data_IF_691696913678
#
_entry.id   IF_691696913678
#
_cell.length_a   1.000
_cell.length_b   1.000
_cell.length_c   1.000
_cell.angle_alpha   90.00
_cell.angle_beta   90.00
_cell.angle_gamma   90.00
#
_symmetry.space_group_name_H-M   'P 1'
#
loop_
_entity.id
_entity.type
_entity.pdbx_description
1 polymer ?
#
# COMPACT_ATOMS: atom_id res chain seq x y z
N UNK A 1 14.34 -40.08 -25.49
CA UNK A 1 13.76 -39.47 -27.02
C UNK A 1 12.94 -38.79 -26.87
N UNK A 2 13.42 -37.46 -27.18
CA UNK A 2 12.78 -35.80 -27.44
C UNK A 2 11.62 -36.17 -27.76
N UNK A 3 10.73 -35.32 -26.83
CA UNK A 3 9.00 -35.44 -27.22
C UNK A 3 9.37 -33.85 -27.60
N UNK A 4 8.68 -33.78 -28.47
CA UNK A 4 8.00 -32.75 -28.96
C UNK A 4 6.61 -32.10 -28.64
N UNK A 5 6.55 -30.80 -28.20
CA UNK A 5 4.66 -30.47 -28.44
C UNK A 5 5.13 -28.69 -29.09
N UNK A 6 3.74 -28.43 -29.68
CA UNK A 6 3.44 -27.20 -30.46
C UNK A 6 2.36 -26.23 -29.20
N UNK A 7 3.13 -25.40 -28.70
CA UNK A 7 2.20 -24.19 -27.91
C UNK A 7 1.79 -23.14 -28.97
N UNK A 8 0.57 -23.07 -29.04
CA UNK A 8 -0.31 -21.87 -29.38
C UNK A 8 -0.85 -20.77 -28.86
N UNK A 9 -0.18 -19.66 -29.20
CA UNK A 9 -0.97 -18.45 -28.37
C UNK A 9 -0.83 -17.07 -28.90
N UNK A 10 -2.56 -16.65 -29.29
CA UNK A 10 -3.29 -15.63 -30.33
C UNK A 10 -2.28 -15.77 -31.55
N UNK A 11 -2.30 -16.50 -32.40
CA UNK A 11 -1.67 -17.06 -33.64
C UNK A 11 0.11 -16.91 -33.67
N UNK A 12 0.09 -16.54 -32.38
CA UNK A 12 1.97 -17.45 -32.07
C UNK A 12 2.02 -18.84 -31.99
N UNK A 13 2.85 -19.34 -32.85
CA UNK A 13 3.52 -21.26 -32.53
C UNK A 13 4.85 -21.25 -31.98
N UNK A 14 5.10 -21.80 -31.16
CA UNK A 14 6.39 -22.35 -30.45
C UNK A 14 6.25 -24.03 -30.35
N UNK A 15 7.48 -24.37 -30.28
CA UNK A 15 7.56 -25.90 -30.35
C UNK A 15 8.48 -25.75 -29.51
N UNK A 16 8.08 -26.81 -28.43
CA UNK A 16 8.92 -26.96 -26.95
C UNK A 16 9.37 -28.66 -27.26
N UNK A 17 10.51 -28.94 -26.70
CA UNK A 17 11.07 -30.39 -26.14
C UNK A 17 10.79 -30.60 -24.74
N UNK A 18 10.38 -31.34 -24.60
CA UNK A 18 9.88 -31.96 -22.84
C UNK A 18 10.24 -33.04 -22.84
N UNK A 19 10.75 -33.63 -21.76
CA UNK A 19 10.92 -34.87 -20.88
C UNK A 19 9.11 -35.46 -20.83
N UNK A 20 9.74 -37.17 -20.74
CA UNK A 20 7.81 -37.59 -19.85
C UNK A 20 7.66 -37.11 -18.76
N UNK A 21 8.45 -36.90 -17.93
CA UNK A 21 8.60 -36.82 -16.70
C UNK A 21 7.86 -35.23 -15.82
N UNK A 22 8.60 -34.17 -17.21
CA UNK A 22 8.12 -32.86 -16.95
C UNK A 22 6.61 -32.54 -16.46
N UNK A 23 6.31 -31.90 -15.65
CA UNK A 23 5.28 -30.97 -15.65
C UNK A 23 5.13 -29.85 -16.65
N UNK A 24 3.45 -30.09 -17.02
CA UNK A 24 2.90 -29.07 -17.83
C UNK A 24 3.23 -27.46 -17.06
N UNK A 25 3.40 -27.38 -15.73
CA UNK A 25 4.30 -26.17 -15.49
C UNK A 25 5.44 -25.90 -15.97
N UNK A 26 6.32 -26.81 -15.19
CA UNK A 26 7.66 -26.78 -16.39
C UNK A 26 7.98 -26.61 -17.42
N UNK A 27 7.19 -27.16 -18.18
CA UNK A 27 7.36 -27.47 -19.88
C UNK A 27 7.15 -25.54 -20.13
N UNK A 28 6.00 -24.77 -19.48
CA UNK A 28 5.36 -23.82 -19.64
C UNK A 28 6.55 -22.61 -19.05
N UNK A 29 7.64 -22.96 -18.41
CA UNK A 29 8.63 -22.06 -17.98
C UNK A 29 9.75 -21.89 -18.80
N UNK A 30 9.55 -22.82 -19.86
CA UNK A 30 10.60 -22.88 -20.49
C UNK A 30 10.37 -21.83 -22.37
N UNK A 31 8.98 -21.76 -22.05
CA UNK A 31 8.00 -20.73 -23.10
C UNK A 31 8.46 -19.36 -23.29
N UNK A 32 8.46 -18.71 -24.30
CA UNK A 32 8.97 -17.20 -24.04
C UNK A 32 8.07 -16.37 -24.38
N UNK A 33 7.16 -16.91 -23.87
CA UNK A 33 5.84 -15.85 -23.94
C UNK A 33 5.19 -14.95 -22.63
N UNK A 34 6.40 -13.91 -23.08
CA UNK A 34 6.34 -13.07 -21.89
C UNK A 34 5.43 -12.80 -20.76
N UNK A 35 5.80 -13.12 -19.94
CA UNK A 35 5.17 -12.91 -18.47
C UNK A 35 3.85 -12.89 -18.27
N UNK A 36 2.74 -12.91 -19.32
CA UNK A 36 1.18 -12.67 -19.02
C UNK A 36 0.43 -14.05 -18.89
N UNK A 37 1.06 -15.07 -19.08
CA UNK A 37 0.14 -16.46 -18.63
C UNK A 37 -0.29 -16.17 -17.21
N UNK A 38 -1.37 -15.03 -16.63
CA UNK A 38 -1.59 -16.09 -15.54
C UNK A 38 -2.50 -17.13 -15.68
N UNK A 39 -2.45 -17.98 -15.11
CA UNK A 39 -3.11 -19.04 -14.46
C UNK A 39 -5.02 -19.11 -15.22
N UNK A 40 -4.95 -20.21 -15.94
CA UNK A 40 -6.04 -21.60 -15.81
C UNK A 40 -6.54 -22.05 -17.07
N UNK A 41 -6.38 -21.12 -18.16
CA UNK A 41 -7.09 -21.96 -19.07
C UNK A 41 -6.26 -22.64 -20.36
N UNK A 42 -5.27 -24.08 -20.24
CA UNK A 42 -4.79 -24.29 -21.44
C UNK A 42 -5.85 -25.90 -21.95
N UNK A 43 -5.96 -25.68 -23.06
CA UNK A 43 -6.90 -26.82 -23.96
C UNK A 43 -5.90 -27.68 -24.49
N UNK A 44 -6.28 -29.10 -25.16
CA UNK A 44 -5.57 -29.54 -26.17
C UNK A 44 -6.86 -30.60 -26.60
N UNK A 45 -6.58 -30.40 -27.83
CA UNK A 45 -7.82 -31.31 -28.85
C UNK A 45 -9.58 -31.03 -28.11
N UNK A 46 -9.59 -29.48 -27.88
CA UNK A 46 -11.11 -29.19 -26.98
C UNK A 46 -11.14 -29.54 -25.64
N UNK A 47 -10.05 -30.31 -24.90
CA UNK A 47 -9.98 -30.92 -23.55
C UNK A 47 -9.42 -30.01 -22.90
N UNK A 48 -10.21 -29.42 -21.68
CA UNK A 48 -9.26 -28.29 -20.78
C UNK A 48 -8.27 -29.38 -19.51
N UNK A 49 -6.92 -28.87 -19.50
CA UNK A 49 -5.88 -28.94 -18.53
C UNK A 49 -6.69 -28.51 -17.18
N UNK A 50 -7.12 -29.52 -16.50
CA UNK A 50 -7.46 -28.70 -14.99
C UNK A 50 -6.34 -29.13 -13.84
N UNK A 51 -5.49 -29.78 -14.12
CA UNK A 51 -4.44 -29.87 -13.45
C UNK A 51 -2.92 -29.70 -13.80
N UNK A 52 -1.87 -28.62 -13.79
CA UNK A 52 -0.81 -28.86 -14.61
C UNK A 52 0.10 -29.27 -13.61
N UNK A 53 0.47 -30.38 -12.49
CA UNK A 53 1.06 -30.51 -12.02
C UNK A 53 1.13 -31.92 -12.18
N UNK A 54 0.41 -32.35 -13.39
CA UNK A 54 0.01 -33.90 -13.75
C UNK A 54 1.37 -33.77 -15.02
N UNK A 55 2.49 -35.13 -14.81
CA UNK A 55 3.18 -35.66 -15.39
C UNK A 55 2.67 -35.91 -16.80
N UNK A 56 3.55 -35.17 -17.85
CA UNK A 56 3.29 -34.75 -19.28
C UNK A 56 3.17 -36.35 -20.12
N UNK A 57 3.72 -37.69 -19.75
CA UNK A 57 3.21 -38.92 -19.71
C UNK A 57 1.56 -39.50 -19.52
N UNK A 58 1.57 -38.68 -18.41
CA UNK A 58 -0.14 -39.48 -18.28
C UNK A 58 -1.06 -38.92 -18.81
N UNK A 59 -0.52 -37.31 -19.94
CA UNK A 59 -1.96 -36.49 -20.83
C UNK A 59 -1.63 -37.45 -22.56
N UNK A 60 -0.76 -38.10 -22.39
CA UNK A 60 -0.54 -38.33 -23.95
C UNK A 60 -0.48 -37.88 -24.74
N UNK A 61 0.09 -36.36 -24.72
CA UNK A 61 0.48 -35.03 -25.24
C UNK A 61 1.14 -35.74 -26.73
N UNK A 62 1.41 -36.43 -27.19
CA UNK A 62 3.05 -36.84 -28.40
C UNK A 62 1.91 -36.09 -29.62
N UNK A 63 2.83 -34.56 -30.34
CA UNK A 63 2.63 -34.21 -31.26
C UNK A 63 1.34 -33.33 -31.55
N UNK A 64 0.64 -33.41 -30.13
CA UNK A 64 -0.40 -32.60 -29.91
C UNK A 64 -0.28 -31.19 -29.84
N UNK A 65 -1.18 -30.30 -30.51
CA UNK A 65 -1.33 -29.07 -30.29
C UNK A 65 -1.94 -28.32 -29.06
N UNK A 66 -1.31 -27.53 -28.12
CA UNK A 66 -1.56 -27.46 -26.84
C UNK A 66 -2.16 -25.72 -27.02
N UNK A 67 -3.27 -25.27 -27.02
CA UNK A 67 -3.64 -24.07 -27.25
C UNK A 67 -3.89 -23.26 -25.90
N UNK A 68 -3.01 -22.28 -25.73
CA UNK A 68 -3.11 -21.28 -24.50
C UNK A 68 -3.92 -19.89 -24.75
N UNK A 69 -4.86 -20.42 -23.86
CA UNK A 69 -6.39 -18.91 -23.88
C UNK A 69 -5.30 -17.83 -23.04
N UNK A 70 -4.91 -16.33 -23.57
CA UNK A 70 -4.75 -15.73 -22.42
C UNK A 70 -6.27 -15.09 -22.12
N UNK A 71 -6.25 -15.01 -20.63
CA UNK A 71 -7.32 -14.43 -20.25
C UNK A 71 -6.83 -13.15 -20.10
N UNK A 72 -7.55 -12.57 -21.28
CA UNK A 72 -8.26 -10.80 -21.03
C UNK A 72 -8.94 -11.37 -19.97
N UNK A 73 -9.16 -10.13 -19.29
CA UNK A 73 -10.00 -10.48 -18.27
C UNK A 73 -11.62 -9.70 -19.01
N UNK A 74 -12.50 -11.04 -18.87
CA UNK A 74 -13.05 -10.69 -20.05
C UNK A 74 -14.33 -9.56 -20.04
N UNK A 75 -14.16 -8.90 -20.72
CA UNK A 75 -15.27 -7.99 -20.86
C UNK A 75 -16.07 -8.26 -21.09
N UNK A 76 -17.09 -8.70 -19.74
CA UNK A 76 -18.42 -9.16 -19.29
C UNK A 76 -18.74 -7.78 -19.11
N UNK A 77 -19.38 -7.83 -20.57
CA UNK A 77 -20.52 -6.59 -20.91
C UNK A 77 -22.01 -6.47 -20.13
N UNK A 78 -21.92 -7.64 -19.00
CA UNK A 78 -23.30 -7.55 -18.35
C UNK A 78 -23.08 -7.34 -17.09
N UNK A 79 -21.63 -6.70 -16.52
CA UNK A 79 -21.40 -6.68 -15.25
C UNK A 79 -20.58 -4.99 -15.26
N UNK A 80 -20.91 -4.18 -16.31
CA UNK A 80 -20.56 -2.95 -16.82
C UNK A 80 -21.64 -1.90 -15.98
N UNK A 81 -21.20 -1.53 -15.17
CA UNK A 81 -21.92 -0.57 -14.57
C UNK A 81 -21.72 1.32 -14.70
N UNK A 82 -22.38 2.16 -14.39
CA UNK A 82 -22.43 3.47 -14.06
C UNK A 82 -22.40 4.00 -13.07
N UNK A 83 -21.45 4.16 -12.50
CA UNK A 83 -21.23 4.78 -11.06
C UNK A 83 -21.51 6.08 -11.02
N UNK A 84 -21.94 7.10 -10.19
CA UNK A 84 -22.22 8.71 -10.19
C UNK A 84 -20.98 9.03 -8.61
N UNK A 85 -20.09 9.14 -8.81
CA UNK A 85 -19.28 10.13 -7.71
C UNK A 85 -19.72 11.48 -7.66
N UNK A 86 -19.60 11.80 -6.47
CA UNK A 86 -19.80 12.99 -6.17
C UNK A 86 -18.56 13.56 -5.19
N UNK A 87 -17.79 14.34 -6.00
CA UNK A 87 -16.68 14.89 -4.98
C UNK A 87 -17.04 16.20 -4.66
N UNK A 88 -16.60 16.24 -3.00
CA UNK A 88 -16.64 17.12 -2.08
C UNK A 88 -15.39 18.44 -2.64
N UNK A 89 -14.19 18.36 -3.06
CA UNK A 89 -13.24 18.70 -3.51
C UNK A 89 -13.22 20.35 -4.44
N UNK A 90 -14.44 20.10 -5.32
CA UNK A 90 -14.28 20.61 -6.43
C UNK A 90 -15.68 20.93 -6.41
N UNK A 91 -16.75 21.43 -6.12
CA UNK A 91 -18.63 22.06 -6.18
C UNK A 91 -19.33 20.64 -6.29
N UNK A 92 -19.23 19.29 -5.58
CA UNK A 92 -20.33 18.62 -5.82
C UNK A 92 -20.27 18.17 -7.22
N UNK A 93 -19.58 17.86 -8.12
CA UNK A 93 -18.92 17.52 -9.50
C UNK A 93 -19.08 16.44 -9.10
N UNK A 94 -20.24 15.73 -10.27
CA UNK A 94 -20.91 14.57 -10.95
C UNK A 94 -19.97 13.92 -11.64
N UNK A 95 -19.51 12.89 -11.70
CA UNK A 95 -18.74 12.05 -12.39
C UNK A 95 -18.75 10.46 -13.00
N UNK A 96 -19.16 10.59 -13.77
CA UNK A 96 -19.98 9.35 -14.23
C UNK A 96 -19.01 8.42 -14.54
N UNK A 97 -18.85 7.33 -13.90
CA UNK A 97 -17.55 6.03 -14.62
C UNK A 97 -18.03 4.75 -14.32
N UNK A 98 -17.76 4.42 -15.57
CA UNK A 98 -17.52 2.71 -16.20
C UNK A 98 -16.51 1.87 -15.44
N UNK A 99 -17.26 0.73 -14.66
CA UNK A 99 -16.86 0.23 -14.19
C UNK A 99 -17.46 -1.49 -13.83
N UNK A 100 -16.70 -2.69 -13.94
CA UNK A 100 -17.20 -3.93 -13.72
C UNK A 100 -17.34 -4.29 -12.40
N UNK A 101 -18.80 -4.95 -12.10
CA UNK A 101 -18.77 -5.36 -10.26
C UNK A 101 -17.53 -6.32 -10.25
N UNK A 102 -16.87 -6.54 -10.63
CA UNK A 102 -16.23 -8.23 -10.43
C UNK A 102 -14.92 -7.16 -9.57
N UNK A 103 -14.58 -6.00 -10.01
CA UNK A 103 -13.79 -4.45 -9.48
C UNK A 103 -13.84 -5.01 -8.02
N UNK A 104 -12.74 -4.80 -7.73
CA UNK A 104 -12.39 -4.62 -6.00
C UNK A 104 -12.30 -3.09 -5.76
N UNK A 105 -12.65 -2.61 -4.03
CA UNK A 105 -12.08 -1.63 -4.20
C UNK A 105 -11.22 -0.28 -4.76
N UNK A 106 -9.86 -1.30 -4.40
CA UNK A 106 -8.68 -0.66 -4.64
C UNK A 106 -8.50 -0.11 -6.27
N UNK A 107 -9.16 -1.08 -7.12
CA UNK A 107 -9.58 -0.82 -8.67
C UNK A 107 -10.08 1.12 -8.82
N UNK A 108 -11.49 0.68 -7.85
CA UNK A 108 -12.49 1.86 -7.90
C UNK A 108 -11.34 2.95 -7.46
N UNK A 109 -11.29 2.75 -6.90
CA UNK A 109 -9.86 3.95 -6.16
C UNK A 109 -8.69 3.90 -7.36
N UNK A 110 -8.10 3.44 -7.95
CA UNK A 110 -7.21 3.72 -8.46
C UNK A 110 -8.00 4.41 -9.79
N UNK A 111 -8.94 4.29 -10.15
CA UNK A 111 -9.62 4.91 -11.61
C UNK A 111 -10.11 6.01 -11.05
N UNK A 112 -10.61 6.56 -9.73
CA UNK A 112 -10.83 7.54 -9.15
C UNK A 112 -10.31 8.64 -8.94
N UNK A 113 -8.40 8.46 -9.32
CA UNK A 113 -6.99 8.80 -9.14
C UNK A 113 -6.87 9.72 -10.38
N UNK A 114 -6.98 8.70 -11.30
CA UNK A 114 -7.11 9.24 -12.79
C UNK A 114 -8.17 10.20 -13.47
N UNK A 115 -9.26 10.31 -12.52
CA UNK A 115 -10.02 11.60 -13.27
C UNK A 115 -10.30 12.38 -11.89
N UNK A 116 -9.51 12.51 -10.62
CA UNK A 116 -9.73 13.65 -10.16
C UNK A 116 -8.63 13.97 -9.51
N UNK A 117 -6.98 13.14 -9.53
CA UNK A 117 -5.90 13.18 -9.07
C UNK A 117 -5.77 13.32 -7.81
N UNK A 118 -6.96 12.54 -7.07
CA UNK A 118 -6.68 12.73 -5.62
C UNK A 118 -6.36 10.98 -5.17
N UNK A 119 -4.87 10.57 -4.93
CA UNK A 119 -4.30 9.36 -4.34
C UNK A 119 -5.29 8.61 -3.83
N UNK A 120 -5.02 7.47 -3.94
CA UNK A 120 -6.22 6.14 -3.48
C UNK A 120 -5.78 6.41 -1.93
N UNK A 121 -4.74 6.08 -1.40
CA UNK A 121 -4.45 6.12 -0.25
C UNK A 121 -5.31 7.27 0.41
N UNK A 122 -4.98 8.32 0.31
CA UNK A 122 -5.94 9.79 0.63
C UNK A 122 -8.05 9.81 -0.26
N UNK A 123 -8.33 9.15 -0.05
CA UNK A 123 -9.53 8.84 -1.04
C UNK A 123 -10.59 7.84 0.16
N UNK A 124 -11.88 8.88 0.77
CA UNK A 124 -12.26 7.91 1.48
C UNK A 124 -13.99 7.69 0.66
N UNK A 125 -14.14 6.74 0.26
CA UNK A 125 -15.38 6.05 -0.51
C UNK A 125 -16.45 5.92 0.71
N UNK A 126 -17.70 6.33 0.38
CA UNK A 126 -18.78 6.14 1.09
C UNK A 126 -20.19 5.92 0.12
N UNK A 127 -20.77 4.61 0.44
CA UNK A 127 -21.67 4.40 0.05
C UNK A 127 -22.99 4.22 0.99
N UNK A 128 -24.37 4.28 1.18
CA UNK A 128 -25.19 4.00 2.25
C UNK A 128 -24.75 4.04 2.73
N UNK A 129 -24.37 5.19 3.70
CA UNK A 129 -23.40 5.17 5.08
C UNK A 129 -22.79 4.39 5.28
N UNK A 130 -21.90 3.58 4.66
CA UNK A 130 -20.48 2.46 4.35
C UNK A 130 -19.66 3.35 3.91
N UNK A 131 -18.49 3.28 4.57
CA UNK A 131 -17.38 3.47 4.24
C UNK A 131 -16.72 2.19 3.62
N UNK A 132 -16.16 2.10 2.16
CA UNK A 132 -15.51 1.16 1.53
C UNK A 132 -13.92 1.17 1.81
N UNK A 133 -13.53 0.44 2.47
CA UNK A 133 -12.09 0.34 3.00
C UNK A 133 -11.53 -1.02 3.11
N UNK A 134 -12.34 -1.58 2.55
CA UNK A 134 -11.75 -3.31 2.06
C UNK A 134 -11.24 -3.13 0.70
N UNK A 135 -9.82 -3.29 0.79
CA UNK A 135 -8.99 -3.25 -0.27
C UNK A 135 -9.30 -4.22 -1.38
N UNK A 136 -9.57 -5.93 -1.32
CA UNK A 136 -10.05 -6.67 -1.93
C UNK A 136 -11.09 -7.21 -2.50
N UNK A 137 -12.39 -6.70 -1.31
CA UNK A 137 -14.00 -6.40 -1.39
C UNK A 137 -14.22 -5.79 -3.26
N UNK A 138 -15.11 -7.05 -3.66
CA UNK A 138 -15.99 -6.48 -4.82
C UNK A 138 -16.74 -5.43 -4.63
N UNK A 139 -16.96 -4.21 -5.73
CA UNK A 139 -18.50 -3.49 -6.08
C UNK A 139 -19.49 -4.79 -5.67
N UNK A 140 -19.68 -5.48 -5.78
CA UNK A 140 -21.33 -6.50 -5.97
C UNK A 140 -21.39 -6.96 -4.82
N UNK A 141 -20.18 -7.39 -3.84
CA UNK A 141 -20.06 -7.29 -2.48
C UNK A 141 -20.62 -6.41 -1.36
N UNK A 142 -20.72 -5.08 -1.98
CA UNK A 142 -21.16 -4.16 -1.05
C UNK A 142 -22.67 -3.69 -1.63
N UNK A 143 -23.32 -4.25 -2.63
CA UNK A 143 -24.53 -4.88 -3.15
C UNK A 143 -24.69 -3.67 -4.03
N UNK A 144 -23.24 -2.54 -4.26
CA UNK A 144 -23.25 -1.66 -5.68
C UNK A 144 -24.36 -1.94 -6.68
N UNK A 145 -24.82 -1.23 -7.59
CA UNK A 145 -25.95 -1.14 -8.80
C UNK A 145 -25.49 -0.23 -9.72
N UNK A 146 -26.32 -0.69 -10.80
CA UNK A 146 -25.90 0.53 -11.80
C UNK A 146 -26.77 2.08 -11.49
N UNK A 147 -25.94 2.42 -12.01
CA UNK A 147 -26.26 4.01 -11.44
C UNK A 147 -26.32 4.27 -9.77
N UNK A 148 -25.47 3.67 -9.54
CA UNK A 148 -25.11 4.07 -7.81
C UNK A 148 -24.01 5.21 -7.80
N UNK A 149 -24.78 5.85 -6.44
CA UNK A 149 -24.08 7.11 -5.94
C UNK A 149 -22.83 6.90 -4.58
N UNK A 150 -22.06 7.27 -5.02
CA UNK A 150 -20.42 6.85 -4.41
C UNK A 150 -20.15 8.33 -3.85
N UNK A 151 -20.35 8.29 -2.95
CA UNK A 151 -19.55 9.78 -2.20
C UNK A 151 -17.80 9.77 -2.26
N UNK A 152 -17.61 10.84 -2.84
CA UNK A 152 -15.48 10.59 -2.52
C UNK A 152 -15.19 11.62 -1.73
N UNK A 153 -14.74 11.54 -0.28
CA UNK A 153 -14.16 12.49 0.19
C UNK A 153 -12.65 12.30 0.40
N UNK A 154 -12.07 13.88 -0.09
CA UNK A 154 -10.56 13.36 0.12
C UNK A 154 -10.25 13.49 1.63
N UNK A 155 -9.53 12.42 2.49
CA UNK A 155 -9.20 12.25 3.81
C UNK A 155 -8.01 13.72 3.82
N UNK A 156 -8.70 14.13 4.61
CA UNK A 156 -8.01 15.32 5.13
C UNK A 156 -6.23 14.56 6.55
N UNK A 157 -5.10 15.37 5.61
CA UNK A 157 -4.06 14.59 6.21
C UNK A 157 -3.74 15.82 7.47
N UNK A 158 -4.56 15.93 8.30
CA UNK A 158 -3.99 16.64 9.53
C UNK A 158 -5.03 18.30 9.76
N UNK A 159 -5.64 18.17 10.46
CA UNK A 159 -6.77 18.79 11.66
C UNK A 159 -7.04 17.64 12.45
N UNK A 160 -6.84 17.92 13.85
CA UNK A 160 -6.47 17.54 14.88
C UNK A 160 -7.90 18.03 15.04
N UNK A 161 -9.28 16.79 14.93
CA UNK A 161 -10.52 17.17 15.22
C UNK A 161 -11.13 16.81 16.58
N UNK A 162 -10.62 17.43 17.74
CA UNK A 162 -10.54 17.18 19.32
C UNK A 162 -9.93 17.64 20.05
N UNK A 163 -10.48 18.93 20.12
CA UNK A 163 -10.10 19.82 21.25
C UNK A 163 -8.69 20.28 21.89
N UNK A 164 -7.65 20.02 20.58
CA UNK A 164 -6.17 20.11 21.24
C UNK A 164 -5.58 21.29 20.81
N UNK A 165 -5.19 21.40 21.82
CA UNK A 165 -3.99 22.98 21.86
C UNK A 165 -3.60 23.36 20.27
N UNK A 166 -3.79 24.98 20.01
CA UNK A 166 -2.96 25.32 18.97
C UNK A 166 -1.74 25.33 19.47
N UNK A 167 -1.23 25.41 18.29
CA UNK A 167 0.52 24.84 18.27
C UNK A 167 1.02 26.09 18.47
N UNK A 168 1.51 25.39 20.18
CA UNK A 168 2.32 26.65 20.94
C UNK A 168 2.74 27.65 19.46
N UNK A 169 2.58 28.85 20.10
CA UNK A 169 2.65 30.28 18.94
C UNK A 169 4.32 30.77 19.77
N UNK A 170 5.26 30.25 19.65
CA UNK A 170 6.46 30.56 19.94
C UNK A 170 6.95 32.02 19.25
N UNK A 171 5.63 32.73 18.90
CA UNK A 171 6.19 34.06 18.01
C UNK A 171 5.64 34.81 19.49
N UNK A 172 4.68 34.70 20.14
CA UNK A 172 4.06 35.35 20.87
C UNK A 172 4.18 35.02 22.55
N UNK A 173 4.89 34.43 22.86
CA UNK A 173 5.86 34.20 23.81
C UNK A 173 6.30 32.91 24.11
N UNK A 174 7.61 33.50 24.54
CA UNK A 174 9.20 32.33 25.20
C UNK A 174 10.27 33.38 25.24
N UNK A 175 10.49 32.68 26.86
CA UNK A 175 11.68 33.14 27.41
C UNK A 175 12.82 33.14 26.61
N UNK A 176 13.67 34.29 25.48
CA UNK A 176 14.83 34.38 24.72
C UNK A 176 15.85 34.92 25.62
N UNK A 177 16.75 34.07 25.90
CA UNK A 177 17.61 33.70 27.18
C UNK A 177 19.27 33.74 26.40
N UNK A 178 19.75 35.04 26.46
CA UNK A 178 20.86 35.04 25.53
C UNK A 178 21.78 33.69 26.46
N UNK A 179 22.81 33.28 25.80
CA UNK A 179 23.64 32.07 26.11
C UNK A 179 24.80 32.43 26.61
N UNK A 180 25.41 32.23 27.52
CA UNK A 180 26.49 32.75 28.24
C UNK A 180 28.16 30.97 27.39
N UNK A 181 29.49 32.04 27.37
CA UNK A 181 29.71 30.64 27.06
C UNK A 181 30.56 30.21 28.49
N UNK A 182 30.55 31.19 29.47
CA UNK A 182 30.83 31.03 30.73
C UNK A 182 29.64 29.73 31.96
N UNK A 183 29.85 28.89 32.00
CA UNK A 183 28.67 27.94 32.99
C UNK A 183 29.51 26.68 33.31
N UNK A 184 28.35 25.87 34.38
CA UNK A 184 28.66 24.58 34.51
C UNK A 184 28.33 23.57 33.41
N UNK A 185 29.32 22.45 33.72
CA UNK A 185 29.17 21.38 31.96
C UNK A 185 27.93 20.55 32.44
N UNK A 186 27.17 20.44 33.40
CA UNK A 186 25.64 19.56 32.54
C UNK A 186 24.67 20.85 32.29
N UNK A 187 25.11 22.37 32.45
CA UNK A 187 24.11 23.12 31.57
C UNK A 187 24.63 23.65 30.26
N UNK A 188 25.17 23.10 29.68
CA UNK A 188 25.39 22.91 27.73
C UNK A 188 24.37 22.88 27.07
N UNK A 189 24.57 23.31 26.00
CA UNK A 189 22.96 23.65 24.95
C UNK A 189 23.98 23.14 23.83
N UNK A 190 22.87 22.02 23.00
CA UNK A 190 23.06 22.20 21.52
C UNK A 190 22.16 22.66 20.22
N UNK A 191 21.96 22.58 19.40
CA UNK A 191 21.15 23.15 18.34
C UNK A 191 20.05 21.67 18.58
N UNK A 192 18.76 22.44 18.35
CA UNK A 192 18.25 21.62 18.68
C UNK A 192 17.17 21.55 20.02
N UNK A 193 16.28 20.59 20.15
CA UNK A 193 15.21 20.22 21.81
C UNK A 193 16.77 20.34 22.19
N UNK A 194 16.37 20.60 23.63
CA UNK A 194 17.42 20.94 24.63
C UNK A 194 16.10 20.87 25.49
N UNK A 195 16.35 20.00 26.89
CA UNK A 195 15.06 19.60 28.10
C UNK A 195 16.27 20.57 29.16
N UNK A 196 14.89 20.75 30.23
CA UNK A 196 15.55 21.33 31.80
C UNK A 196 15.49 19.66 32.58
N UNK A 197 15.69 19.54 33.21
CA UNK A 197 15.79 18.92 34.28
C UNK A 197 16.65 19.05 35.75
N UNK A 198 16.32 17.93 36.79
CA UNK A 198 17.05 18.20 38.04
C UNK A 198 17.70 16.79 37.60
N UNK A 199 19.05 16.59 38.11
CA UNK A 199 19.57 15.17 38.41
C UNK A 199 19.29 14.60 39.99
N UNK A 200 19.40 13.60 39.63
CA UNK A 200 18.36 13.09 40.96
C UNK A 200 19.59 11.80 41.23
N UNK A 201 20.32 11.44 40.76
CA UNK A 201 22.09 10.47 40.97
C UNK A 201 22.62 11.30 41.91
N UNK A 202 22.94 10.41 42.92
CA UNK A 202 23.72 11.15 44.31
C UNK A 202 25.22 11.19 44.42
N UNK A 203 25.70 9.86 43.31
CA UNK A 203 27.52 10.16 43.25
C UNK A 203 27.70 11.23 42.24
N UNK A 204 26.33 12.10 41.46
CA UNK A 204 26.61 12.77 40.19
C UNK A 204 27.31 14.53 40.69
N UNK A 205 27.72 15.02 40.24
CA UNK A 205 28.53 16.53 40.50
C UNK A 205 27.38 17.59 40.43
N UNK A 206 26.14 16.90 39.88
CA UNK A 206 25.59 18.00 39.11
C UNK A 206 23.94 17.56 40.44
N UNK A 207 24.28 16.45 41.30
CA UNK A 207 22.89 15.96 42.07
C UNK A 207 22.45 17.88 42.58
N UNK A 208 20.92 17.04 42.26
CA UNK A 208 19.75 17.96 42.86
C UNK A 208 20.36 19.08 42.10
N UNK A 209 20.69 19.55 41.20
CA UNK A 209 21.14 20.66 40.24
C UNK A 209 20.32 20.57 38.95
N UNK A 210 19.68 21.83 38.51
CA UNK A 210 19.43 21.87 37.03
C UNK A 210 20.77 21.51 35.88
N UNK A 211 20.24 20.43 35.41
CA UNK A 211 21.35 20.01 34.17
C UNK A 211 19.90 20.28 32.70
N UNK A 212 20.61 20.15 31.32
CA UNK A 212 20.15 20.78 30.37
C UNK A 212 20.52 18.99 29.30
N UNK A 213 19.39 18.69 29.62
CA UNK A 213 19.61 17.37 28.37
C UNK A 213 19.27 17.54 26.78
N UNK A 214 20.64 17.22 26.32
CA UNK A 214 20.65 17.79 25.00
C UNK A 214 19.98 16.37 23.79
N UNK A 215 18.77 16.95 23.32
CA UNK A 215 17.77 15.73 22.42
C UNK A 215 18.82 15.74 20.91
N UNK A 216 18.62 17.53 20.47
CA UNK A 216 19.26 17.79 19.06
C UNK A 216 18.07 18.23 18.38
N UNK A 217 18.26 17.52 16.68
CA UNK A 217 16.75 17.42 15.86
C UNK A 217 16.74 16.18 15.74
N UNK A 218 15.70 15.62 16.64
CA UNK A 218 15.49 14.17 16.52
C UNK A 218 14.13 14.16 16.48
N UNK A 219 13.06 13.06 16.50
CA UNK A 219 11.63 13.13 17.09
C UNK A 219 11.64 12.63 18.72
N UNK A 220 10.70 13.19 19.37
CA UNK A 220 10.64 13.06 20.42
C UNK A 220 9.51 12.53 21.37
N UNK A 221 9.09 12.25 22.22
CA UNK A 221 7.70 11.90 22.32
C UNK A 221 7.96 12.02 24.54
N UNK A 222 7.43 13.51 24.60
CA UNK A 222 7.10 13.38 25.95
C UNK A 222 6.67 12.53 27.05
N UNK A 223 5.86 11.67 26.66
CA UNK A 223 5.70 10.67 27.22
C UNK A 223 5.91 9.21 27.24
N UNK A 224 7.10 8.94 26.69
CA UNK A 224 8.19 7.95 27.00
C UNK A 224 9.32 8.59 27.96
N UNK A 225 9.31 9.87 28.03
CA UNK A 225 10.28 9.93 28.98
C UNK A 225 10.40 9.72 30.29
N UNK A 226 10.00 8.53 30.79
CA UNK A 226 10.31 7.57 32.04
C UNK A 226 11.50 8.65 32.95
N UNK A 227 12.65 8.62 31.98
CA UNK A 227 13.90 9.20 33.00
C UNK A 227 14.59 10.16 31.96
N UNK A 228 15.15 11.15 32.97
CA UNK A 228 15.87 12.05 32.04
C UNK A 228 17.36 11.69 32.49
N UNK A 229 18.47 11.63 31.66
CA UNK A 229 19.56 11.27 31.30
C UNK A 229 20.23 12.60 31.85
N UNK A 230 20.89 12.11 32.65
CA UNK A 230 21.88 13.47 33.34
C UNK A 230 23.17 13.55 32.28
N UNK A 231 24.00 14.66 31.84
CA UNK A 231 24.89 14.50 30.67
C UNK A 231 25.88 14.20 31.57
N UNK A 232 25.93 14.67 32.72
CA UNK A 232 27.02 14.62 33.46
C UNK A 232 27.54 13.09 33.99
N UNK A 233 26.44 12.37 34.26
CA UNK A 233 26.35 10.75 34.67
C UNK A 233 26.45 10.13 33.46
N UNK A 234 26.18 10.53 32.42
CA UNK A 234 26.95 9.56 30.89
C UNK A 234 28.36 10.03 30.86
N UNK A 235 29.17 10.95 31.39
CA UNK A 235 30.71 11.41 31.42
C UNK A 235 31.21 10.62 32.06
N UNK A 236 30.20 9.97 33.57
CA UNK A 236 31.59 9.24 34.72
C UNK A 236 31.77 7.80 34.11
#
# INVERSE_FOLDING_TARGET
MLTIIQLELNMLHQIISYDPEDTFKSVLRKCDFNSSIHSHHASVNNTVILDWNLPMETCSFFGSTIFLHKFRHADNLKNKIFIRLVNDVEANKLISLKIDLTHSIFDLKNLIYRHTSIEPIDQSLNYENRILDDIDKKLCEYGIKNDSVILVKKKTRGGLSIGCSVFADMTQGGCRIKLTKVGKNWRRVTNGLNLLAICENFDCKAHKDLVVVQRGYTLFDFNRIRFVECPECDEQ
#
